data_IF_558900128212
#
_entry.id   IF_558900128212
#
_cell.length_a   1.000
_cell.length_b   1.000
_cell.length_c   1.000
_cell.angle_alpha   90.00
_cell.angle_beta   90.00
_cell.angle_gamma   90.00
#
_symmetry.space_group_name_H-M   'P 1'
#
loop_
_entity.id
_entity.type
_entity.pdbx_description
1 polymer ?
#
# COMPACT_ATOMS: atom_id res chain seq x y z
N UNK A 1 -6.85 -22.08 11.38
CA UNK A 1 -7.98 -21.26 10.15
C UNK A 1 -8.81 -20.20 10.52
N UNK A 2 -9.71 -20.41 11.14
CA UNK A 2 -10.85 -19.75 11.81
C UNK A 2 -10.05 -17.69 12.43
N UNK A 3 -8.83 -17.92 12.49
CA UNK A 3 -8.28 -16.61 13.75
C UNK A 3 -7.63 -16.01 12.69
N UNK A 4 -6.83 -17.22 11.09
CA UNK A 4 -6.06 -16.45 10.25
C UNK A 4 -6.88 -15.65 9.48
N UNK A 5 -8.11 -16.14 8.94
CA UNK A 5 -9.16 -15.43 8.14
C UNK A 5 -9.35 -14.16 8.66
N UNK A 6 -9.95 -14.32 10.34
CA UNK A 6 -10.41 -13.39 10.84
C UNK A 6 -9.40 -12.24 11.00
N UNK A 7 -7.98 -12.32 10.99
CA UNK A 7 -6.80 -11.42 11.00
C UNK A 7 -6.71 -10.59 9.51
N UNK A 8 -6.66 -11.81 8.24
CA UNK A 8 -6.82 -11.35 7.03
C UNK A 8 -7.91 -10.35 7.04
N UNK A 9 -9.08 -10.39 6.95
CA UNK A 9 -10.02 -9.92 7.01
C UNK A 9 -10.03 -8.16 7.58
N UNK A 10 -10.15 -8.38 9.16
CA UNK A 10 -9.84 -7.49 9.74
C UNK A 10 -8.83 -6.14 9.31
N UNK A 11 -7.36 -6.88 8.59
CA UNK A 11 -6.33 -5.64 8.49
C UNK A 11 -6.76 -4.93 7.19
N UNK A 12 -7.16 -6.02 6.20
CA UNK A 12 -7.74 -5.90 4.69
C UNK A 12 -8.53 -4.83 4.73
N UNK A 13 -9.87 -4.90 5.90
CA UNK A 13 -10.82 -4.10 5.82
C UNK A 13 -10.35 -2.17 6.42
N UNK A 14 -9.66 -2.52 7.51
CA UNK A 14 -8.91 -1.10 7.95
C UNK A 14 -8.22 -0.70 7.13
N UNK A 15 -7.23 -1.65 6.27
CA UNK A 15 -6.49 -0.91 5.69
C UNK A 15 -8.00 0.01 4.38
N UNK A 16 -8.30 -0.69 3.25
CA UNK A 16 -9.05 -0.55 2.51
C UNK A 16 -10.00 1.01 3.18
N UNK A 17 -10.28 0.74 4.50
CA UNK A 17 -11.02 2.53 4.70
C UNK A 17 -10.35 2.96 5.07
N UNK A 18 -8.96 3.10 5.71
CA UNK A 18 -7.84 4.03 5.95
C UNK A 18 -7.61 4.55 4.18
N UNK A 19 -7.18 3.62 3.34
CA UNK A 19 -6.71 4.01 2.24
C UNK A 19 -8.41 5.10 1.91
N UNK A 20 -8.96 4.68 1.74
CA UNK A 20 -10.40 5.31 1.16
C UNK A 20 -10.81 6.53 1.87
N UNK A 21 -10.68 6.98 2.93
CA UNK A 21 -10.90 7.92 3.95
C UNK A 21 -9.79 8.89 3.48
N UNK A 22 -8.56 8.23 3.26
CA UNK A 22 -7.58 9.43 3.17
C UNK A 22 -7.73 10.15 1.37
N UNK A 23 -8.07 9.28 0.12
CA UNK A 23 -7.99 9.98 -0.68
C UNK A 23 -9.35 10.84 -1.05
N UNK A 24 -10.45 10.45 0.21
CA UNK A 24 -11.05 12.03 -0.21
C UNK A 24 -10.65 12.92 0.49
N UNK A 25 -9.66 13.06 1.05
CA UNK A 25 -8.85 14.42 1.72
C UNK A 25 -8.45 15.05 0.11
N UNK A 26 -8.30 14.37 -0.46
CA UNK A 26 -8.22 15.09 -2.20
C UNK A 26 -9.24 16.26 -2.35
N UNK A 27 -10.60 16.13 -2.08
CA UNK A 27 -11.51 17.00 -2.16
C UNK A 27 -11.22 18.13 -1.46
N UNK A 28 -10.79 18.16 -0.56
CA UNK A 28 -10.02 19.52 0.20
C UNK A 28 -9.46 20.87 -0.35
N UNK A 29 -8.93 20.26 -1.87
CA UNK A 29 -8.11 21.52 -2.59
C UNK A 29 -9.00 21.50 -4.33
N UNK A 30 -9.57 22.19 -3.78
CA UNK A 30 -11.14 22.51 -4.75
C UNK A 30 -10.20 23.52 -5.80
N UNK A 31 -9.43 24.35 -5.35
CA UNK A 31 -8.62 25.48 -6.23
C UNK A 31 -7.46 24.99 -6.90
N UNK A 32 -6.96 23.79 -6.81
CA UNK A 32 -5.66 23.15 -7.18
C UNK A 32 -6.09 22.57 -8.48
N UNK A 33 -4.71 23.31 -9.91
CA UNK A 33 -4.70 22.57 -10.85
C UNK A 33 -5.24 20.63 -10.89
N UNK A 34 -4.93 20.35 -9.98
CA UNK A 34 -4.37 18.64 -9.83
C UNK A 34 -5.62 17.95 -9.51
N UNK A 35 -6.41 18.89 -9.24
CA UNK A 35 -8.30 18.32 -8.70
C UNK A 35 -8.87 18.89 -9.79
N UNK A 36 -9.88 17.50 -10.44
CA UNK A 36 -10.44 17.59 -11.69
C UNK A 36 -11.42 16.06 -11.48
N UNK A 37 -12.70 15.74 -12.14
CA UNK A 37 -13.41 14.49 -12.30
C UNK A 37 -12.54 13.47 -13.28
N UNK A 38 -12.20 12.51 -12.27
CA UNK A 38 -11.17 11.85 -12.62
C UNK A 38 -11.90 11.00 -14.28
N UNK A 39 -13.14 10.82 -13.60
CA UNK A 39 -14.53 10.52 -14.89
C UNK A 39 -14.31 9.06 -14.44
N UNK A 40 -15.09 8.30 -15.27
CA UNK A 40 -15.52 6.60 -15.17
C UNK A 40 -14.14 5.34 -14.57
N UNK A 41 -13.79 5.13 -13.79
CA UNK A 41 -12.87 3.87 -13.76
C UNK A 41 -12.63 3.14 -14.70
N UNK A 42 -13.88 2.21 -14.74
CA UNK A 42 -13.83 1.34 -16.14
C UNK A 42 -13.64 2.13 -17.74
N UNK A 43 -13.28 3.28 -17.58
CA UNK A 43 -12.74 3.76 -19.34
C UNK A 43 -11.68 4.83 -18.98
N UNK A 44 -11.60 5.35 -17.83
CA UNK A 44 -10.16 6.00 -17.66
C UNK A 44 -9.10 4.90 -16.90
N UNK A 45 -9.15 4.28 -16.34
CA UNK A 45 -8.46 3.91 -15.29
C UNK A 45 -7.72 2.54 -15.85
N UNK A 46 -8.32 2.05 -16.76
CA UNK A 46 -7.70 0.95 -18.40
C UNK A 46 -7.80 -0.28 -16.76
N UNK A 47 -8.42 -0.68 -16.31
CA UNK A 47 -8.51 -1.99 -14.92
C UNK A 47 -8.84 -3.04 -16.25
N UNK A 48 -7.57 -3.51 -15.98
CA UNK A 48 -7.49 -4.82 -16.46
C UNK A 48 -7.02 -6.15 -15.43
N UNK A 49 -6.92 -7.34 -16.09
CA UNK A 49 -7.29 -8.41 -15.39
C UNK A 49 -5.83 -8.39 -14.69
N UNK A 50 -4.86 -8.17 -16.03
CA UNK A 50 -3.05 -8.58 -15.41
C UNK A 50 -2.94 -7.23 -14.23
N UNK A 51 -3.39 -5.78 -14.13
CA UNK A 51 -3.42 -4.96 -13.59
C UNK A 51 -3.80 -5.36 -12.06
N UNK A 52 -5.00 -6.15 -11.81
CA UNK A 52 -5.72 -6.79 -10.77
C UNK A 52 -4.57 -7.96 -10.41
N UNK A 53 -4.37 -8.58 -11.30
CA UNK A 53 -3.74 -9.82 -10.73
C UNK A 53 -1.98 -9.45 -9.99
N UNK A 54 -1.75 -8.23 -10.84
CA UNK A 54 -0.17 -8.15 -10.30
C UNK A 54 0.09 -7.18 -9.31
N UNK A 55 -1.42 -6.12 -9.07
CA UNK A 55 -1.09 -5.59 -7.32
C UNK A 55 -0.90 -6.94 -6.60
N UNK A 56 -1.96 -7.64 -6.49
CA UNK A 56 -2.17 -9.02 -5.64
C UNK A 56 -0.63 -9.65 -5.68
N UNK A 57 0.23 -10.10 -6.62
CA UNK A 57 1.13 -10.62 -6.58
C UNK A 57 2.45 -10.49 -6.56
N UNK A 58 2.42 -8.86 -7.00
CA UNK A 58 3.66 -8.04 -6.48
C UNK A 58 3.03 -7.52 -4.73
N UNK A 59 2.51 -7.19 -4.35
CA UNK A 59 1.69 -6.99 -2.34
C UNK A 59 1.79 -8.44 -2.26
N UNK A 60 2.27 -9.83 -2.68
CA UNK A 60 2.53 -10.64 -1.70
C UNK A 60 3.71 -11.26 -1.72
N UNK A 61 4.94 -10.84 -2.93
CA UNK A 61 5.78 -10.37 -2.37
C UNK A 61 6.71 -10.05 -1.72
N UNK A 62 6.03 -8.46 -1.24
CA UNK A 62 6.38 -8.07 0.18
C UNK A 62 6.05 -8.53 1.19
N UNK A 63 4.86 -9.28 1.02
CA UNK A 63 4.36 -10.29 2.41
C UNK A 63 5.82 -11.60 2.84
N UNK A 64 6.14 -12.13 1.50
CA UNK A 64 6.95 -13.16 1.89
C UNK A 64 8.01 -12.57 2.68
N UNK A 65 8.61 -11.14 2.60
CA UNK A 65 9.38 -11.20 3.91
C UNK A 65 9.28 -11.48 5.45
N UNK A 66 8.20 -11.49 5.47
CA UNK A 66 7.52 -12.28 6.88
C UNK A 66 7.48 -13.78 6.95
N UNK A 67 7.85 -14.60 5.84
CA UNK A 67 7.97 -15.58 6.05
C UNK A 67 6.85 -16.41 7.06
N UNK A 68 5.31 -16.08 6.38
CA UNK A 68 4.12 -16.43 6.86
C UNK A 68 3.04 -15.91 6.32
N UNK A 69 2.38 -17.11 5.59
CA UNK A 69 1.12 -17.02 4.47
C UNK A 69 0.03 -15.83 4.99
N UNK A 70 -0.60 -15.59 6.40
CA UNK A 70 -1.31 -14.28 7.20
C UNK A 70 -1.01 -13.24 5.78
N UNK A 71 0.57 -12.60 6.29
CA UNK A 71 1.28 -11.76 6.05
C UNK A 71 1.29 -11.49 4.74
N UNK A 72 1.44 -12.65 3.81
CA UNK A 72 1.58 -12.95 1.99
C UNK A 72 0.41 -12.55 1.86
N UNK A 73 -0.88 -12.88 2.09
CA UNK A 73 -2.54 -12.17 1.60
C UNK A 73 -2.73 -11.45 1.86
N UNK A 74 -2.14 -10.31 2.80
CA UNK A 74 -2.40 -8.96 3.47
C UNK A 74 -1.50 -8.20 2.54
N UNK A 75 -0.44 -8.43 2.49
CA UNK A 75 0.89 -7.93 1.42
C UNK A 75 -0.21 -7.38 -0.25
N UNK A 76 -0.79 -8.59 -0.46
CA UNK A 76 -1.16 -8.47 -2.16
C UNK A 76 -2.80 -7.82 -1.30
N UNK A 77 -3.42 -8.08 -0.33
CA UNK A 77 -5.19 -7.36 -0.24
C UNK A 77 -4.16 -6.12 -0.06
N UNK A 78 -3.13 -5.49 0.70
CA UNK A 78 -3.52 -3.87 0.75
C UNK A 78 -2.67 -3.30 -0.44
N UNK A 79 -2.38 -4.05 -1.20
CA UNK A 79 -1.87 -3.70 -2.47
C UNK A 79 -2.66 -3.10 -3.50
N UNK A 80 -3.82 -4.19 -3.44
CA UNK A 80 -5.39 -3.72 -4.42
C UNK A 80 -6.11 -3.03 -3.64
N UNK A 81 -5.96 -3.08 -2.45
CA UNK A 81 -7.11 -2.10 -1.58
C UNK A 81 -6.59 -0.92 -1.04
N UNK A 82 -5.13 -0.65 -2.21
CA UNK A 82 -4.88 0.65 -2.40
C UNK A 82 -5.84 1.84 -2.89
N UNK A 83 -6.22 1.14 -4.25
CA UNK A 83 -6.95 1.65 -5.59
C UNK A 83 -8.60 1.98 -4.90
N UNK A 84 -8.69 1.65 -3.20
CA UNK A 84 -10.12 1.90 -3.19
C UNK A 84 -10.47 3.52 -3.91
N UNK A 85 -9.55 4.51 -4.26
CA UNK A 85 -9.69 5.73 -4.80
C UNK A 85 -10.67 5.25 -5.88
N UNK A 86 -10.11 4.32 -6.64
CA UNK A 86 -11.30 4.21 -7.74
C UNK A 86 -12.70 4.24 -7.31
N UNK A 87 -13.21 3.88 -6.35
CA UNK A 87 -14.53 3.99 -6.37
C UNK A 87 -14.58 5.17 -6.29
N UNK A 88 -14.17 5.92 -5.38
CA UNK A 88 -14.63 7.28 -5.67
C UNK A 88 -15.21 8.00 -6.69
N UNK A 89 -14.13 7.60 -8.08
CA UNK A 89 -14.91 8.24 -9.07
C UNK A 89 -16.09 8.09 -9.63
N UNK A 90 -16.32 6.94 -9.16
CA UNK A 90 -18.08 6.39 -9.62
C UNK A 90 -18.96 7.72 -9.17
N UNK A 91 -18.77 8.41 -7.72
CA UNK A 91 -19.25 9.81 -7.59
C UNK A 91 -19.35 10.90 -8.54
N UNK A 92 -18.46 10.88 -9.54
CA UNK A 92 -18.28 11.89 -10.13
C UNK A 92 -17.98 13.22 -9.62
N UNK A 93 -17.01 13.48 -8.91
CA UNK A 93 -16.58 14.16 -7.79
C UNK A 93 -15.15 14.57 -8.04
N UNK A 94 -14.71 16.41 -8.06
CA UNK A 94 -13.30 16.93 -8.09
C UNK A 94 -12.67 16.17 -7.24
N UNK A 95 -11.35 15.12 -7.90
CA UNK A 95 -10.44 15.00 -6.76
C UNK A 95 -8.89 14.64 -7.18
N UNK A 96 -8.22 15.34 -6.37
CA UNK A 96 -7.05 14.77 -6.55
C UNK A 96 -6.70 13.21 -6.75
N UNK A 97 -6.31 13.08 -7.94
CA UNK A 97 -5.90 11.75 -8.64
C UNK A 97 -4.99 11.14 -7.51
N UNK A 98 -4.80 9.75 -7.21
CA UNK A 98 -4.09 8.31 -6.92
C UNK A 98 -3.69 9.29 -5.13
N UNK A 99 -4.62 9.68 -4.61
CA UNK A 99 -4.33 10.92 -3.35
C UNK A 99 -3.50 9.71 -2.10
N UNK A 100 -3.99 8.21 -2.18
CA UNK A 100 -3.58 7.62 -1.23
C UNK A 100 -1.94 6.94 -1.51
N UNK A 101 -1.78 7.55 -3.42
CA UNK A 101 -0.36 6.64 -3.34
C UNK A 101 0.85 7.44 -3.22
N UNK A 102 1.35 7.55 -1.75
CA UNK A 102 1.76 8.66 -1.47
C UNK A 102 2.48 8.36 -0.04
N UNK A 103 4.15 8.81 -0.34
CA UNK A 103 4.75 8.34 1.07
C UNK A 103 4.09 9.09 2.25
N UNK A 104 3.83 9.88 2.43
CA UNK A 104 2.99 10.48 3.67
C UNK A 104 1.78 9.50 4.04
N UNK A 105 0.73 9.12 2.96
CA UNK A 105 0.15 8.19 3.09
C UNK A 105 0.36 6.80 4.27
N UNK A 106 1.68 6.45 3.10
CA UNK A 106 2.54 5.10 3.47
C UNK A 106 2.65 5.03 5.19
N UNK A 107 2.99 6.35 5.61
CA UNK A 107 3.71 6.26 6.77
C UNK A 107 2.41 6.62 8.22
N UNK A 108 1.63 7.59 7.65
CA UNK A 108 0.31 7.22 8.39
C UNK A 108 -0.82 6.10 8.78
N UNK A 109 -0.73 5.53 7.57
CA UNK A 109 -1.31 3.88 7.59
C UNK A 109 -0.70 3.26 8.29
N UNK A 110 0.89 3.07 8.46
CA UNK A 110 1.50 2.10 9.62
C UNK A 110 1.88 2.82 10.80
N UNK A 111 1.37 4.03 11.05
CA UNK A 111 1.43 4.60 12.25
C UNK A 111 -0.43 4.19 13.03
N UNK A 112 -1.04 4.03 12.17
CA UNK A 112 -2.70 3.78 12.24
C UNK A 112 -2.84 2.32 12.95
N UNK A 113 -2.16 1.32 11.93
CA UNK A 113 -2.34 0.08 12.67
C UNK A 113 -0.93 -0.21 13.50
N UNK A 114 -0.18 0.75 14.17
CA UNK A 114 0.71 0.16 14.92
C UNK A 114 -0.10 0.90 16.41
N UNK A 115 -0.87 1.91 16.18
CA UNK A 115 -1.67 2.43 17.51
C UNK A 115 -2.55 1.17 17.62
N UNK A 116 -3.40 1.06 16.76
CA UNK A 116 -4.56 -0.33 17.28
C UNK A 116 -3.97 -1.94 17.62
N UNK A 117 -2.72 -2.10 16.91
CA UNK A 117 -2.00 -3.57 17.46
C UNK A 117 -1.13 -2.91 18.43
N UNK A 118 -1.19 -2.10 19.13
CA UNK A 118 -0.64 -1.46 20.14
C UNK A 118 0.87 -1.80 20.34
N UNK A 119 1.49 -1.85 19.03
CA UNK A 119 2.94 -1.96 18.83
C UNK A 119 3.42 -3.64 19.34
N UNK A 120 2.36 -4.43 19.09
CA UNK A 120 2.51 -5.57 19.17
C UNK A 120 2.66 -6.23 18.15
N UNK A 121 3.21 -5.95 16.96
CA UNK A 121 3.15 -6.81 15.51
C UNK A 121 3.56 -5.30 14.84
N UNK A 122 4.86 -5.49 14.45
CA UNK A 122 5.39 -4.26 14.05
C UNK A 122 5.39 -4.56 12.37
N UNK A 123 5.25 -6.36 12.05
CA UNK A 123 5.12 -6.93 10.75
C UNK A 123 4.47 -6.46 9.86
N UNK A 124 2.87 -5.92 10.58
CA UNK A 124 1.68 -5.49 9.82
C UNK A 124 2.20 -4.34 9.43
N UNK A 125 2.79 -3.21 10.27
CA UNK A 125 2.96 -1.82 10.24
C UNK A 125 4.04 -1.99 8.74
N UNK A 126 5.16 -2.59 8.81
CA UNK A 126 5.96 -3.02 7.38
C UNK A 126 5.44 -3.36 6.46
N UNK A 127 4.14 -3.95 6.26
CA UNK A 127 3.46 -4.58 5.46
C UNK A 127 2.64 -3.93 4.47
N UNK A 128 1.84 -2.60 5.55
CA UNK A 128 1.09 -1.82 5.24
C UNK A 128 1.92 -0.58 4.43
N UNK A 129 3.47 0.20 4.80
CA UNK A 129 4.38 0.61 4.04
C UNK A 129 4.73 -0.01 2.44
N UNK A 130 5.32 -1.03 2.90
CA UNK A 130 5.42 -1.93 1.84
C UNK A 130 4.89 -2.45 0.61
N UNK A 131 3.64 -2.88 0.73
CA UNK A 131 2.37 -2.64 -0.22
C UNK A 131 1.98 -1.64 -0.74
N UNK A 132 2.44 -0.03 -0.31
CA UNK A 132 1.87 1.12 -0.82
C UNK A 132 3.11 1.10 -1.57
N UNK A 133 4.86 1.30 -1.51
CA UNK A 133 5.78 1.29 -2.26
C UNK A 133 5.75 0.09 -3.80
N UNK A 134 4.66 -1.22 -3.13
CA UNK A 134 4.54 -2.44 -4.09
C UNK A 134 4.01 -2.34 -5.56
N UNK A 135 2.76 -1.25 -4.44
CA UNK A 135 1.81 -0.94 -5.74
C UNK A 135 2.28 0.01 -6.98
N UNK A 136 3.31 1.12 -6.22
CA UNK A 136 3.56 2.27 -7.27
C UNK A 136 4.93 1.37 -7.87
N UNK A 137 5.56 0.40 -7.98
CA UNK A 137 6.41 -0.33 -8.41
C UNK A 137 5.60 -1.16 -9.55
N UNK A 138 4.11 -1.45 -9.07
CA UNK A 138 3.20 -2.53 -10.55
C UNK A 138 3.46 -1.83 -10.89
N UNK A 139 2.66 -0.70 -10.71
CA UNK A 139 2.20 -0.02 -11.62
C UNK A 139 3.69 1.08 -12.53
N UNK A 140 4.58 1.52 -11.93
CA UNK A 140 5.51 2.12 -12.54
C UNK A 140 5.80 0.77 -13.51
N UNK A 141 5.90 -0.24 -13.18
CA UNK A 141 6.82 -1.61 -14.18
C UNK A 141 5.60 -1.78 -15.36
N UNK A 142 4.26 -1.70 -15.08
CA UNK A 142 3.37 -1.96 -16.05
C UNK A 142 3.15 -0.69 -16.56
N UNK A 143 3.19 0.84 -16.85
CA UNK A 143 3.07 1.63 -17.29
C UNK A 143 4.77 1.52 -18.27
N UNK A 144 5.48 1.31 -17.89
CA UNK A 144 7.29 1.41 -18.54
C UNK A 144 7.21 -0.10 -19.08
N UNK A 145 7.64 -1.15 -18.88
CA UNK A 145 7.55 -2.49 -19.74
C UNK A 145 6.25 -3.00 -20.11
N UNK A 146 5.20 -3.00 -20.12
CA UNK A 146 4.04 -3.64 -20.80
C UNK A 146 3.73 -2.19 -21.59
N UNK A 147 2.91 -1.13 -21.01
CA UNK A 147 2.98 -0.40 -22.43
C UNK A 147 4.34 0.68 -23.24
N UNK A 148 4.78 0.40 -22.50
CA UNK A 148 6.07 1.54 -23.18
C UNK A 148 5.65 3.08 -22.80
N UNK A 149 4.80 3.23 -21.73
CA UNK A 149 4.97 4.72 -21.03
C UNK A 149 5.57 5.14 -19.78
N UNK A 150 4.67 6.02 -19.02
CA UNK A 150 5.35 6.59 -17.73
C UNK A 150 4.26 6.64 -16.84
N UNK A 151 4.44 6.40 -15.56
CA UNK A 151 3.09 6.42 -14.41
C UNK A 151 3.77 7.96 -13.92
N UNK A 152 2.56 8.38 -13.22
CA UNK A 152 2.48 9.47 -12.33
C UNK A 152 1.94 9.61 -10.31
N UNK A 153 2.63 9.85 -9.75
CA UNK A 153 2.42 9.70 -8.93
C UNK A 153 2.43 11.35 -8.09
N UNK A 154 1.33 11.53 -7.09
CA UNK A 154 1.53 12.74 -6.00
C UNK A 154 2.18 12.05 -4.97
N UNK A 155 3.62 12.29 -4.87
CA UNK A 155 4.39 11.12 -3.91
C UNK A 155 4.62 11.95 -2.51
N UNK A 156 4.21 13.01 -2.32
CA UNK A 156 4.27 14.06 -1.60
C UNK A 156 2.93 14.35 -0.98
N UNK A 157 1.82 13.89 -1.14
CA UNK A 157 0.19 14.56 -0.85
C UNK A 157 0.06 14.23 0.51
N UNK A 158 -0.80 14.85 1.21
CA UNK A 158 -1.45 15.94 1.15
C UNK A 158 -0.30 17.32 0.82
N UNK A 159 0.81 17.54 1.20
CA UNK A 159 1.58 18.25 1.93
C UNK A 159 2.01 18.70 -0.02
N UNK A 160 2.32 18.04 -1.45
CA UNK A 160 2.71 18.63 -2.14
C UNK A 160 2.32 18.06 -3.56
N UNK A 161 0.99 18.50 -4.03
CA UNK A 161 0.18 18.12 -4.96
C UNK A 161 0.85 17.62 -6.26
N UNK A 162 1.80 18.58 -6.60
CA UNK A 162 2.58 17.91 -8.21
C UNK A 162 3.31 16.41 -7.78
N UNK A 163 2.71 15.94 -8.87
CA UNK A 163 3.33 14.79 -9.19
C UNK A 163 4.22 14.45 -10.03
N UNK A 164 5.24 13.23 -9.60
CA UNK A 164 6.30 12.59 -9.86
C UNK A 164 6.18 11.59 -10.64
N UNK A 165 7.35 11.92 -11.76
CA UNK A 165 6.81 11.13 -12.61
C UNK A 165 7.83 9.76 -12.75
N UNK A 166 7.51 8.61 -12.52
CA UNK A 166 8.19 6.91 -12.59
C UNK A 166 8.60 6.41 -14.37
N UNK A 167 10.15 6.00 -14.63
CA UNK A 167 9.69 5.18 -15.50
C UNK A 167 11.12 4.32 -15.21
N UNK A 168 11.36 3.43 -16.41
CA UNK A 168 12.67 2.51 -17.03
C UNK A 168 12.91 1.62 -15.26
N UNK A 169 13.67 1.38 -14.50
CA UNK A 169 14.12 0.56 -13.47
C UNK A 169 13.64 1.17 -12.22
N UNK A 170 13.25 2.30 -12.46
CA UNK A 170 12.48 2.53 -10.67
C UNK A 170 11.86 2.31 -9.95
N UNK A 171 11.01 1.19 -10.33
CA UNK A 171 10.17 0.31 -10.16
C UNK A 171 10.91 -0.82 -9.18
N UNK A 172 12.02 -1.14 -9.59
CA UNK A 172 12.97 -1.92 -8.88
C UNK A 172 13.29 -1.58 -7.24
N UNK A 173 13.80 0.32 -7.47
CA UNK A 173 13.86 0.50 -6.25
C UNK A 173 12.93 0.73 -5.31
N UNK A 174 11.57 0.61 -5.79
CA UNK A 174 10.33 0.75 -4.91
C UNK A 174 10.05 -0.46 -4.10
N UNK A 175 10.24 -1.60 -4.89
CA UNK A 175 10.05 -2.97 -4.82
C UNK A 175 11.28 -3.30 -3.40
N UNK A 176 12.83 -3.29 -4.11
CA UNK A 176 13.32 -3.86 -3.40
C UNK A 176 13.41 -2.61 -2.20
N UNK A 177 13.09 -1.99 -1.42
CA UNK A 177 12.74 -1.06 -0.72
C UNK A 177 12.03 -1.51 0.55
N UNK A 178 11.14 -1.94 -0.14
CA UNK A 178 9.58 -2.37 0.54
C UNK A 178 10.04 -3.45 0.99
N UNK A 179 10.76 -4.47 0.58
CA UNK A 179 10.76 -6.00 0.87
C UNK A 179 11.79 -5.96 1.99
N UNK A 180 13.12 -5.21 1.79
CA UNK A 180 13.98 -5.06 2.78
C UNK A 180 13.47 -4.66 4.19
N UNK A 181 12.68 -3.40 3.70
CA UNK A 181 11.80 -2.90 5.39
C UNK A 181 11.22 -4.08 5.98
N UNK A 182 9.99 -5.45 5.02
CA UNK A 182 9.49 -6.28 5.23
C UNK A 182 10.36 -7.32 6.37
N UNK A 183 11.43 -7.50 5.22
CA UNK A 183 12.78 -8.47 6.02
C UNK A 183 13.14 -8.01 7.35
N UNK A 184 13.48 -6.77 7.51
CA UNK A 184 14.07 -6.15 8.71
C UNK A 184 13.31 -6.13 10.11
N UNK A 185 11.52 -5.77 9.55
CA UNK A 185 10.99 -5.60 10.60
C UNK A 185 10.59 -7.13 11.41
N UNK A 186 10.49 -8.30 10.31
CA UNK A 186 10.14 -9.20 10.64
C UNK A 186 11.26 -10.04 11.19
N UNK A 187 12.76 -10.05 10.86
CA UNK A 187 13.70 -9.90 11.91
C UNK A 187 13.98 -9.67 13.41
N UNK A 188 13.30 -8.10 13.12
CA UNK A 188 13.85 -7.60 14.71
C UNK A 188 12.07 -8.23 15.49
N UNK A 189 11.25 -8.36 14.87
CA UNK A 189 9.97 -9.22 15.55
C UNK A 189 10.25 -10.15 16.06
N UNK A 190 11.47 -11.33 15.23
CA UNK A 190 11.81 -12.64 16.08
C UNK A 190 12.48 -12.35 16.76
N UNK A 191 13.49 -11.38 16.72
CA UNK A 191 14.64 -12.00 17.79
C UNK A 191 14.16 -11.21 19.25
N UNK A 192 13.06 -10.10 19.12
CA UNK A 192 12.47 -9.65 20.02
C UNK A 192 11.86 -10.83 20.91
N UNK A 193 11.23 -11.73 20.31
CA UNK A 193 10.16 -13.27 20.61
C UNK A 193 10.90 -14.10 21.23
N UNK A 194 12.42 -14.18 20.46
CA UNK A 194 13.50 -15.42 21.34
C UNK A 194 13.93 -14.70 22.14
N UNK A 195 14.26 -14.01 22.40
CA UNK A 195 15.20 -12.98 23.80
C UNK A 195 13.97 -13.53 24.93
N UNK A 196 12.36 -12.68 25.01
CA UNK A 196 11.56 -12.97 25.62
C UNK A 196 11.20 -14.08 26.06
N UNK A 197 11.27 -15.51 25.61
CA UNK A 197 11.53 -16.93 25.57
C UNK A 197 12.86 -17.37 27.01
N UNK A 198 13.97 -16.86 26.17
CA UNK A 198 15.37 -17.22 26.82
C UNK A 198 15.29 -16.25 28.68
N UNK A 199 14.15 -15.44 29.00
CA UNK A 199 14.39 -14.80 30.17
C UNK A 199 13.37 -15.62 31.21
N UNK A 200 12.67 -16.09 30.81
CA UNK A 200 11.45 -17.23 31.17
C UNK A 200 11.68 -18.31 31.42
N UNK A 201 12.54 -19.03 30.68
CA UNK A 201 12.87 -20.29 31.01
C UNK A 201 14.71 -20.05 32.07
N UNK A 202 15.05 -18.89 32.53
CA UNK A 202 16.16 -18.78 33.01
C UNK A 202 15.47 -18.21 35.01
N UNK A 203 14.32 -18.81 34.75
CA UNK A 203 13.82 -18.60 36.20
C UNK A 203 12.72 -19.81 36.62
#
# INVERSE_FOLDING_TARGET
MKDEIKFILKNSIIFGLVSFGFSIIGGLFPSSEYTFVIGNPFVVSGITVEHIIGHIFWGAVIGLGTLSIRYIIIGGSFAILLDADHLLQFLDIELVSRMSHSIPFAIIASIIFFIILRGKDLRVCAVVFGAVLSHIAFDTFLADIVFGSYTEFPLFSPFILEAVRFQGLDWLGFEIIGVVIVVVASYLFKRKEIRLKNNFTKT
#
